data_IF_956860789804
#
_entry.id   IF_956860789804
#
_cell.length_a   1.000
_cell.length_b   1.000
_cell.length_c   1.000
_cell.angle_alpha   90.00
_cell.angle_beta   90.00
_cell.angle_gamma   90.00
#
_symmetry.space_group_name_H-M   'P 1'
#
loop_
_entity.id
_entity.type
_entity.pdbx_description
1 polymer ?
#
# COMPACT_ATOMS: atom_id res chain seq x y z
N UNK A 1 2.06 -3.95 -3.75
CA UNK A 1 1.65 -3.60 -2.38
C UNK A 1 3.15 -2.85 -1.77
N UNK A 2 3.10 -2.05 -1.14
CA UNK A 2 4.06 -1.39 -0.49
C UNK A 2 3.67 -0.61 1.32
N UNK A 3 4.34 -0.26 2.14
CA UNK A 3 3.48 -0.16 3.43
C UNK A 3 2.82 0.51 3.18
N UNK A 4 2.19 2.42 2.56
CA UNK A 4 1.63 2.97 2.88
C UNK A 4 1.27 3.28 1.32
N UNK A 5 0.97 2.58 0.30
CA UNK A 5 0.95 2.89 -0.95
C UNK A 5 2.08 3.35 -1.56
N UNK A 6 2.80 4.66 -1.56
CA UNK A 6 3.52 5.13 -2.09
C UNK A 6 4.52 5.00 -2.70
N UNK A 7 5.67 3.89 -2.78
CA UNK A 7 6.47 3.48 -2.93
C UNK A 7 5.97 2.48 -4.09
N UNK A 8 4.78 2.27 -4.01
CA UNK A 8 4.14 0.78 -5.16
C UNK A 8 3.58 1.76 -6.34
N UNK A 9 3.29 2.80 -5.62
CA UNK A 9 2.78 3.77 -6.95
C UNK A 9 4.09 3.74 -8.20
N UNK A 10 4.84 4.08 -7.69
CA UNK A 10 5.95 4.60 -8.40
C UNK A 10 6.52 3.58 -9.31
N UNK A 11 6.85 2.37 -8.12
CA UNK A 11 6.41 0.87 -9.24
C UNK A 11 5.50 0.34 -10.31
N UNK A 12 4.53 0.81 -9.90
CA UNK A 12 3.21 0.41 -10.65
C UNK A 12 3.12 1.34 -11.86
N UNK A 13 4.07 2.73 -11.34
CA UNK A 13 4.08 3.69 -12.87
C UNK A 13 5.14 3.25 -14.05
N UNK A 14 6.22 2.71 -13.37
CA UNK A 14 7.90 2.53 -13.95
C UNK A 14 7.46 0.94 -14.75
N UNK A 15 6.84 0.28 -14.67
CA UNK A 15 5.68 -0.77 -14.75
C UNK A 15 5.06 -0.51 -16.12
N UNK A 16 4.60 0.25 -15.68
CA UNK A 16 3.33 0.62 -16.68
C UNK A 16 4.38 1.64 -18.09
N UNK A 17 5.44 2.57 -17.62
CA UNK A 17 6.00 2.94 -18.78
C UNK A 17 6.93 1.89 -19.55
N UNK A 18 6.86 0.35 -19.06
CA UNK A 18 7.58 -0.55 -19.82
C UNK A 18 6.64 -1.48 -20.31
N UNK A 19 5.60 -0.81 -20.30
CA UNK A 19 4.15 -2.01 -21.42
C UNK A 19 3.39 -2.88 -20.41
N UNK A 20 3.51 -2.84 -19.12
CA UNK A 20 3.00 -3.49 -18.21
C UNK A 20 1.33 -3.41 -18.66
N UNK A 21 0.35 -3.59 -18.82
CA UNK A 21 -0.84 -3.21 -18.81
C UNK A 21 -1.88 -3.61 -17.85
N UNK A 22 -1.65 -4.62 -16.53
CA UNK A 22 -2.17 -4.87 -15.67
C UNK A 22 -1.47 -4.24 -14.36
N UNK A 23 -1.18 -3.23 -13.87
CA UNK A 23 -0.18 -2.78 -12.68
C UNK A 23 -1.42 -2.03 -11.73
N UNK A 24 -1.43 -2.47 -10.91
CA UNK A 24 -2.24 -2.27 -9.79
C UNK A 24 -1.49 -1.92 -8.26
N UNK A 25 -1.66 -0.48 -8.25
CA UNK A 25 -1.14 -0.22 -6.56
C UNK A 25 -2.56 -0.21 -5.58
N UNK A 26 -2.00 -0.56 -4.37
CA UNK A 26 -2.83 -0.68 -2.78
C UNK A 26 -2.43 0.71 -2.37
N UNK A 27 -3.95 1.59 -2.48
CA UNK A 27 -3.25 3.19 -2.20
C UNK A 27 -3.02 3.31 -0.65
N UNK A 28 -3.73 2.84 0.28
CA UNK A 28 -3.24 2.48 1.64
C UNK A 28 -1.87 1.46 1.69
N UNK A 29 -1.54 0.86 1.35
CA UNK A 29 -0.66 -0.25 1.04
C UNK A 29 -1.16 -1.37 2.15
N UNK A 30 0.05 -1.82 2.97
CA UNK A 30 -0.28 -2.85 3.91
C UNK A 30 -0.44 -2.09 5.43
N UNK A 31 0.32 -0.99 5.97
CA UNK A 31 -0.27 -0.76 7.47
C UNK A 31 -0.30 0.69 7.25
N UNK A 32 -0.85 1.67 6.37
CA UNK A 32 -1.45 2.62 6.36
C UNK A 32 -0.34 3.78 6.88
N UNK A 33 -1.18 4.91 6.86
CA UNK A 33 -0.42 6.23 7.22
C UNK A 33 -0.31 6.13 8.50
N UNK A 34 0.72 7.14 8.79
CA UNK A 34 0.96 7.08 10.42
C UNK A 34 -0.20 7.71 11.13
N UNK A 35 -0.80 7.06 12.27
CA UNK A 35 -1.68 7.99 12.70
C UNK A 35 -1.00 8.78 13.88
N UNK A 36 -2.50 9.36 14.82
CA UNK A 36 -1.70 10.52 16.19
C UNK A 36 -1.11 10.30 16.82
N UNK A 37 -1.16 8.67 17.26
CA UNK A 37 -0.15 8.43 18.63
C UNK A 37 1.29 7.76 17.57
N UNK A 38 1.68 8.55 16.50
CA UNK A 38 2.77 8.32 15.34
C UNK A 38 3.02 6.50 15.54
N UNK A 39 2.21 5.98 15.25
CA UNK A 39 1.38 4.46 14.75
C UNK A 39 0.76 4.15 13.79
N UNK A 40 1.11 2.83 12.76
CA UNK A 40 0.91 2.34 11.86
C UNK A 40 -0.23 1.33 12.13
N UNK A 41 -1.22 1.22 10.84
CA UNK A 41 -2.35 0.10 11.31
C UNK A 41 -3.65 0.74 11.81
N UNK A 42 -3.59 2.10 12.09
CA UNK A 42 -4.71 2.24 12.97
C UNK A 42 -5.93 3.75 12.37
N UNK A 43 -5.33 3.90 11.05
CA UNK A 43 -6.56 4.81 10.58
C UNK A 43 -6.90 4.23 9.27
N UNK A 44 -5.78 3.44 8.29
CA UNK A 44 -6.22 2.62 7.28
C UNK A 44 -5.21 1.54 7.16
N UNK A 45 -5.70 0.74 5.69
CA UNK A 45 -4.18 0.24 5.69
C UNK A 45 -5.20 -1.17 5.37
N UNK A 46 -4.35 -2.05 4.98
CA UNK A 46 -4.72 -3.81 4.60
C UNK A 46 -5.09 -4.63 5.81
N UNK A 47 -3.96 -3.82 6.82
CA UNK A 47 -3.78 -4.70 8.10
C UNK A 47 -4.80 -4.30 9.04
N UNK A 48 -5.33 -2.81 9.15
CA UNK A 48 -6.78 -1.82 9.41
C UNK A 48 -7.62 -2.53 9.42
N UNK A 49 -8.00 -2.89 7.75
CA UNK A 49 -8.74 -3.38 7.41
C UNK A 49 -9.16 -4.85 7.80
N UNK A 50 -8.50 -5.30 8.45
CA UNK A 50 -8.76 -6.88 8.69
C UNK A 50 -8.98 -7.44 8.04
N UNK A 51 -8.12 -7.62 6.60
CA UNK A 51 -8.14 -8.60 5.39
C UNK A 51 -6.85 -9.68 5.77
N UNK A 52 -7.07 -10.66 5.44
CA UNK A 52 -6.59 -12.03 5.54
C UNK A 52 -4.99 -11.43 5.33
N UNK A 53 -3.76 -12.32 6.35
CA UNK A 53 -2.23 -12.02 6.37
C UNK A 53 -2.19 -12.56 7.48
N UNK A 54 -0.72 -12.86 7.54
CA UNK A 54 0.02 -13.67 8.69
C UNK A 54 1.53 -13.38 8.77
N UNK A 55 2.80 -13.36 9.25
CA UNK A 55 3.84 -13.12 9.58
C UNK A 55 4.40 -13.90 9.29
#
# INVERSE_FOLDING_TARGET
ICRSGQRSSDAAEFLASRGFTNCCNVIDGFEGEIGPDHQRSTVNGWKYCKLPWKQ
#
